data_IF_237964588416
#
_entry.id   IF_237964588416
#
_cell.length_a   1.000
_cell.length_b   1.000
_cell.length_c   1.000
_cell.angle_alpha   90.00
_cell.angle_beta   90.00
_cell.angle_gamma   90.00
#
_symmetry.space_group_name_H-M   'P 1'
#
loop_
_entity.id
_entity.type
_entity.pdbx_description
1 polymer ?
#
# COMPACT_ATOMS: atom_id res chain seq x y z
N UNK A 1 -10.72 -12.53 26.06
CA UNK A 1 -11.42 -11.71 24.80
C UNK A 1 -11.75 -12.59 23.99
N UNK A 2 -10.99 -13.78 23.53
CA UNK A 2 -11.65 -14.72 22.54
C UNK A 2 -12.81 -15.41 22.50
N UNK A 3 -12.97 -15.96 23.59
CA UNK A 3 -14.34 -16.89 24.43
C UNK A 3 -15.87 -15.53 24.26
N UNK A 4 -15.30 -14.49 24.13
CA UNK A 4 -16.91 -13.62 24.54
C UNK A 4 -17.53 -13.18 23.01
N UNK A 5 -18.65 -13.28 23.17
CA UNK A 5 -19.16 -12.63 21.68
C UNK A 5 -19.72 -11.60 21.63
N UNK A 6 -19.11 -10.50 20.77
CA UNK A 6 -19.18 -9.28 19.87
C UNK A 6 -20.30 -8.74 18.49
N UNK A 7 -21.41 -9.29 18.86
CA UNK A 7 -22.69 -9.57 18.11
C UNK A 7 -22.28 -8.21 16.80
N UNK A 8 -22.73 -6.89 18.26
CA UNK A 8 -22.52 -5.63 17.16
C UNK A 8 -20.84 -5.06 16.89
N UNK A 9 -20.15 -5.89 17.22
CA UNK A 9 -18.81 -5.10 16.69
C UNK A 9 -18.67 -4.56 15.32
N UNK A 10 -17.96 -3.98 14.74
CA UNK A 10 -18.14 -3.68 13.59
C UNK A 10 -16.86 -2.91 13.25
N UNK A 11 -15.70 -3.07 13.82
CA UNK A 11 -14.25 -2.50 14.07
C UNK A 11 -13.49 -3.22 14.50
N UNK A 12 -12.51 -3.58 14.31
CA UNK A 12 -11.51 -4.78 14.99
C UNK A 12 -9.77 -4.18 14.62
N UNK A 13 -9.44 -4.15 15.40
CA UNK A 13 -8.17 -3.22 15.06
C UNK A 13 -7.11 -4.01 16.00
N UNK A 14 -6.12 -4.78 15.65
CA UNK A 14 -4.62 -5.10 15.99
C UNK A 14 -3.72 -4.13 15.68
N UNK A 15 -3.02 -3.64 16.62
CA UNK A 15 -1.74 -2.90 16.31
C UNK A 15 -0.78 -3.22 17.20
N UNK A 16 0.32 -2.39 17.36
CA UNK A 16 1.63 -2.93 17.57
C UNK A 16 2.70 -3.27 17.13
N UNK A 17 3.36 -4.74 18.10
CA UNK A 17 4.42 -5.46 17.01
C UNK A 17 4.06 -6.89 17.48
N UNK A 18 3.75 -7.53 16.35
CA UNK A 18 4.06 -8.89 16.82
C UNK A 18 4.66 -9.71 17.97
N UNK A 19 4.37 -10.74 18.83
CA UNK A 19 5.46 -11.45 20.12
C UNK A 19 6.21 -11.73 18.63
N UNK A 20 7.53 -12.45 19.58
CA UNK A 20 8.73 -12.90 18.92
C UNK A 20 8.35 -14.07 18.78
N UNK A 21 7.16 -14.79 19.00
CA UNK A 21 7.07 -16.21 18.85
C UNK A 21 5.59 -16.07 18.53
N UNK A 22 5.42 -15.90 16.75
CA UNK A 22 4.16 -15.89 16.17
C UNK A 22 3.97 -16.89 15.42
N UNK A 23 4.49 -18.04 16.28
CA UNK A 23 3.82 -19.49 15.85
C UNK A 23 2.65 -19.93 16.37
N UNK A 24 1.55 -19.70 15.21
CA UNK A 24 0.35 -20.05 15.16
C UNK A 24 -0.69 -19.50 15.99
N UNK A 25 -0.64 -18.99 17.11
CA UNK A 25 -1.51 -18.67 18.20
C UNK A 25 -2.56 -17.51 17.70
N UNK A 26 -1.46 -16.49 17.37
CA UNK A 26 -2.53 -15.41 16.69
C UNK A 26 -3.51 -15.55 15.79
N UNK A 27 -2.95 -16.07 14.47
CA UNK A 27 -3.74 -17.05 13.38
C UNK A 27 -5.22 -17.63 14.08
N UNK A 28 -4.59 -18.66 15.47
CA UNK A 28 -5.66 -19.38 15.96
C UNK A 28 -6.29 -18.30 16.47
N UNK A 29 -6.38 -17.83 17.27
CA UNK A 29 -7.12 -16.64 18.24
C UNK A 29 -7.63 -15.98 17.16
N UNK A 30 -7.43 -15.14 16.60
CA UNK A 30 -8.10 -14.77 15.05
C UNK A 30 -9.11 -15.38 14.62
N UNK A 31 -8.98 -16.42 14.09
CA UNK A 31 -10.21 -17.55 13.79
C UNK A 31 -11.04 -18.12 14.74
N UNK A 32 -10.83 -18.37 15.91
CA UNK A 32 -11.42 -18.41 17.05
C UNK A 32 -12.79 -17.41 17.43
N UNK A 33 -12.35 -16.09 16.73
CA UNK A 33 -12.97 -14.92 17.70
C UNK A 33 -13.81 -14.34 16.61
N UNK A 34 -13.66 -14.64 15.18
CA UNK A 34 -14.55 -14.23 13.80
C UNK A 34 -15.53 -14.73 13.98
N UNK A 35 -16.02 -16.01 14.37
CA UNK A 35 -17.37 -16.66 14.32
C UNK A 35 -18.28 -15.70 15.16
N UNK A 36 -17.73 -15.07 16.47
CA UNK A 36 -18.30 -14.01 17.65
C UNK A 36 -18.20 -12.69 16.93
N UNK A 37 -18.26 -12.30 15.82
CA UNK A 37 -18.24 -10.85 15.61
C UNK A 37 -18.85 -10.79 14.00
N UNK A 38 -20.45 -11.24 13.94
CA UNK A 38 -21.24 -11.62 12.76
C UNK A 38 -21.35 -10.47 11.70
N UNK A 39 -21.15 -9.06 12.17
CA UNK A 39 -21.66 -7.63 12.19
C UNK A 39 -20.21 -7.06 11.54
N UNK A 40 -19.05 -7.84 11.87
CA UNK A 40 -17.39 -6.99 11.33
C UNK A 40 -17.53 -6.49 9.92
N UNK A 41 -17.10 -5.17 10.10
CA UNK A 41 -17.15 -4.64 9.08
C UNK A 41 -15.59 -3.99 8.48
N UNK A 42 -14.45 -3.67 9.69
CA UNK A 42 -13.48 -3.38 9.39
C UNK A 42 -12.59 -4.30 10.19
N UNK A 43 -11.26 -4.58 9.45
CA UNK A 43 -10.10 -5.95 9.84
C UNK A 43 -9.40 -5.15 9.27
N UNK A 44 -8.41 -4.50 10.54
CA UNK A 44 -7.01 -4.00 10.71
C UNK A 44 -5.90 -4.90 11.56
N UNK A 45 -5.21 -5.13 10.55
CA UNK A 45 -3.97 -5.64 11.21
C UNK A 45 -2.98 -5.25 11.01
N UNK A 46 -2.21 -4.51 11.82
CA UNK A 46 -1.47 -3.15 11.66
C UNK A 46 -0.05 -3.58 12.67
N UNK A 47 0.40 -4.37 12.34
CA UNK A 47 1.97 -4.92 14.00
C UNK A 47 2.77 -4.59 13.21
N UNK A 48 4.30 -4.10 13.57
CA UNK A 48 5.28 -4.19 13.36
C UNK A 48 5.64 -5.27 13.80
N UNK A 49 7.20 -5.79 12.79
CA UNK A 49 7.88 -6.67 12.80
C UNK A 49 9.05 -6.98 13.25
N UNK A 50 9.50 -7.65 14.17
CA UNK A 50 10.86 -7.25 14.92
C UNK A 50 12.06 -7.90 14.04
N UNK A 51 12.92 -7.03 14.14
CA UNK A 51 13.92 -7.48 13.22
C UNK A 51 14.61 -8.30 13.78
N UNK A 52 14.84 -9.34 14.62
CA UNK A 52 15.57 -10.35 15.08
C UNK A 52 14.67 -11.75 14.69
N UNK A 53 13.52 -11.57 14.02
CA UNK A 53 12.20 -12.62 13.96
C UNK A 53 11.33 -12.38 13.50
N UNK A 54 11.27 -10.98 12.75
CA UNK A 54 10.19 -10.77 11.67
C UNK A 54 9.74 -11.77 10.87
N UNK A 55 8.33 -12.37 10.84
CA UNK A 55 7.89 -13.35 9.72
C UNK A 55 6.31 -12.49 9.66
N UNK A 56 6.57 -12.90 8.49
CA UNK A 56 5.23 -12.88 8.03
C UNK A 56 3.94 -13.29 8.35
N UNK A 57 2.90 -13.23 9.07
CA UNK A 57 1.83 -13.91 10.03
C UNK A 57 0.83 -13.78 8.84
N UNK A 58 0.37 -15.30 8.83
CA UNK A 58 -1.40 -15.13 8.09
C UNK A 58 -2.16 -14.82 9.23
N UNK A 59 -3.51 -14.58 8.78
CA UNK A 59 -4.96 -14.27 9.64
C UNK A 59 -5.71 -14.97 9.05
N UNK A 60 -5.66 -16.02 8.99
CA UNK A 60 -6.35 -17.75 8.77
C UNK A 60 -6.04 -18.51 8.90
N UNK A 61 -6.18 -19.49 9.07
CA UNK A 61 -5.36 -20.97 8.45
C UNK A 61 -6.88 -21.18 7.47
N UNK A 62 -6.12 -22.82 7.12
CA UNK A 62 -6.38 -22.66 5.73
C UNK A 62 -7.24 -23.70 5.69
N UNK A 63 -8.25 -23.51 6.47
CA UNK A 63 -9.89 -24.40 7.05
C UNK A 63 -11.21 -23.20 6.35
N UNK A 64 -11.62 -23.58 5.39
CA UNK A 64 -12.36 -23.17 4.67
C UNK A 64 -13.52 -22.73 5.01
N UNK A 65 -14.13 -23.10 6.32
CA UNK A 65 -14.74 -22.43 6.71
C UNK A 65 -14.87 -20.86 7.12
N UNK A 66 -14.33 -20.15 6.80
CA UNK A 66 -13.93 -19.00 7.16
C UNK A 66 -14.70 -17.71 6.17
N UNK A 67 -15.45 -18.59 5.13
CA UNK A 67 -16.18 -17.97 4.08
C UNK A 67 -17.28 -17.22 4.52
N UNK A 68 -18.09 -17.81 5.17
CA UNK A 68 -19.30 -17.09 6.10
C UNK A 68 -18.94 -15.98 7.31
N UNK A 69 -17.83 -15.76 7.76
CA UNK A 69 -17.52 -15.26 8.42
C UNK A 69 -17.37 -13.46 8.03
N UNK A 70 -17.03 -13.57 7.25
CA UNK A 70 -16.26 -12.38 6.74
C UNK A 70 -17.19 -11.95 5.46
N UNK A 71 -18.43 -11.86 5.30
CA UNK A 71 -19.38 -11.82 4.35
C UNK A 71 -19.38 -10.31 4.43
N UNK A 72 -19.44 -9.87 5.57
CA UNK A 72 -19.88 -8.16 5.66
C UNK A 72 -18.96 -7.54 5.66
N UNK A 73 -17.68 -8.31 5.60
CA UNK A 73 -16.54 -7.30 5.85
C UNK A 73 -16.22 -6.45 4.41
N UNK A 74 -16.15 -5.11 4.61
CA UNK A 74 -16.34 -3.44 3.78
C UNK A 74 -14.36 -2.79 3.75
N UNK A 75 -13.53 -3.28 4.45
CA UNK A 75 -12.31 -3.14 4.65
C UNK A 75 -11.43 -4.11 5.11
N UNK A 76 -10.36 -4.06 4.58
CA UNK A 76 -9.17 -5.04 4.85
C UNK A 76 -7.84 -4.49 4.83
N UNK A 77 -7.25 -4.55 5.80
CA UNK A 77 -6.02 -3.54 6.22
C UNK A 77 -4.88 -4.19 7.16
N UNK A 78 -3.75 -5.23 6.22
CA UNK A 78 -3.16 -5.92 6.67
C UNK A 78 -1.49 -5.60 6.30
N UNK A 79 -0.81 -5.66 7.14
CA UNK A 79 0.69 -4.62 7.44
C UNK A 79 1.53 -6.14 7.28
N UNK A 80 2.29 -6.24 6.33
CA UNK A 80 3.72 -7.53 5.61
C UNK A 80 2.56 -8.27 5.55
N UNK A 81 1.52 -8.34 4.54
CA UNK A 81 0.70 -9.88 4.36
C UNK A 81 1.40 -10.88 3.58
N UNK A 82 1.01 -11.82 4.46
CA UNK A 82 1.66 -12.93 3.58
C UNK A 82 1.18 -13.92 2.55
N UNK A 83 2.00 -14.11 1.43
CA UNK A 83 1.52 -14.54 0.09
C UNK A 83 0.76 -15.23 -0.18
N UNK A 84 0.43 -16.38 0.89
CA UNK A 84 0.26 -17.58 0.79
C UNK A 84 -0.99 -17.33 1.89
N UNK A 85 -0.96 -16.54 2.33
CA UNK A 85 -2.39 -16.26 3.63
C UNK A 85 -4.00 -17.25 2.95
N UNK A 86 -4.79 -17.93 3.52
CA UNK A 86 -5.36 -18.14 2.76
C UNK A 86 -7.17 -17.47 3.03
N UNK A 87 -6.44 -16.32 3.80
CA UNK A 87 -7.70 -15.50 3.56
C UNK A 87 -8.28 -14.30 2.59
N UNK A 88 -7.09 -14.24 1.49
CA UNK A 88 -6.96 -13.63 -0.17
C UNK A 88 -7.67 -15.05 -0.57
N UNK A 89 -8.04 -15.89 -0.56
CA UNK A 89 -8.68 -16.85 -1.51
C UNK A 89 -10.32 -17.25 -1.24
N UNK A 90 -10.35 -16.30 -0.11
CA UNK A 90 -12.10 -16.26 0.10
C UNK A 90 -12.54 -15.21 -0.68
N UNK A 91 -13.69 -15.26 -0.68
CA UNK A 91 -15.07 -14.43 -1.83
C UNK A 91 -14.98 -13.14 -0.74
N UNK A 92 -15.13 -12.00 -1.59
CA UNK A 92 -14.86 -10.60 -0.58
C UNK A 92 -16.26 -9.88 -1.40
N UNK A 93 -17.71 -10.57 -1.04
CA UNK A 93 -19.23 -9.67 -1.84
C UNK A 93 -18.91 -8.27 -1.76
N UNK A 94 -18.89 -7.84 -0.29
CA UNK A 94 -18.78 -6.36 -0.03
C UNK A 94 -17.82 -5.92 0.23
N UNK A 95 -16.08 -6.11 -0.05
CA UNK A 95 -15.37 -5.81 0.20
C UNK A 95 -15.30 -4.04 -0.68
N UNK A 96 -14.87 -3.00 -0.26
CA UNK A 96 -14.64 -1.92 -0.97
C UNK A 96 -13.45 -0.97 -0.84
N UNK A 97 -12.04 -1.40 0.19
CA UNK A 97 -11.51 -1.45 0.71
C UNK A 97 -9.99 -1.94 0.84
N UNK A 98 -9.31 -2.50 0.50
CA UNK A 98 -7.92 -3.52 0.75
C UNK A 98 -7.11 -2.76 0.64
N UNK A 99 -6.02 -2.24 2.11
CA UNK A 99 -4.54 -2.28 1.68
C UNK A 99 -3.41 -3.13 2.57
N UNK A 100 -2.85 -3.80 1.52
CA UNK A 100 -1.84 -4.56 1.78
C UNK A 100 -0.52 -3.71 1.62
N UNK A 101 -0.31 -3.32 2.87
CA UNK A 101 0.29 -2.59 3.31
C UNK A 101 2.07 -2.47 3.93
N UNK A 102 2.99 -2.19 4.62
CA UNK A 102 3.20 -2.04 5.34
C UNK A 102 3.60 -0.86 6.65
N UNK A 103 3.88 -1.81 8.39
CA UNK A 103 4.27 -0.78 9.26
C UNK A 103 5.15 -1.31 10.40
N UNK A 104 5.89 -0.24 10.58
CA UNK A 104 6.00 1.29 9.82
C UNK A 104 6.52 1.28 8.40
N UNK A 105 6.72 2.38 8.11
CA UNK A 105 6.80 2.35 6.65
C UNK A 105 7.92 2.12 6.00
N UNK A 106 8.10 1.27 5.38
CA UNK A 106 9.63 1.12 4.54
C UNK A 106 10.93 1.85 4.53
N UNK A 107 9.98 3.10 3.70
CA UNK A 107 10.73 4.28 3.14
C UNK A 107 11.36 4.87 4.24
N UNK A 108 10.71 4.69 5.46
CA UNK A 108 11.03 5.15 6.78
C UNK A 108 12.15 4.30 7.85
N UNK A 109 12.14 3.23 7.67
CA UNK A 109 12.95 2.19 8.40
C UNK A 109 14.20 1.75 7.20
N UNK A 110 13.88 2.11 6.28
CA UNK A 110 15.41 1.96 5.20
C UNK A 110 15.83 3.47 5.47
N UNK A 111 15.77 4.62 6.06
CA UNK A 111 15.97 5.99 6.52
C UNK A 111 16.66 5.97 7.33
N UNK A 112 16.15 5.58 8.62
CA UNK A 112 16.32 6.12 9.93
C UNK A 112 17.08 4.66 10.34
N UNK A 113 18.45 4.64 10.89
CA UNK A 113 19.43 3.72 11.28
C UNK A 113 18.66 2.92 12.87
N UNK A 114 17.77 4.11 14.01
CA UNK A 114 17.38 3.34 15.19
C UNK A 114 16.00 2.85 14.00
N UNK A 115 15.18 2.71 13.47
CA UNK A 115 13.97 1.49 13.22
C UNK A 115 14.50 0.84 12.30
N UNK A 116 15.46 0.73 11.27
CA UNK A 116 16.00 -0.57 10.89
C UNK A 116 16.82 -1.11 11.69
N UNK A 117 17.30 -0.72 13.04
CA UNK A 117 17.97 -1.64 14.20
C UNK A 117 17.05 -2.32 14.98
N UNK A 118 15.80 -1.82 15.15
CA UNK A 118 14.45 -2.60 15.90
C UNK A 118 13.76 -3.58 14.89
N UNK A 119 13.22 -3.05 13.62
CA UNK A 119 12.30 -3.03 12.77
C UNK A 119 12.82 -3.92 12.02
N UNK A 120 12.19 -5.31 10.75
CA UNK A 120 11.98 -5.45 9.37
C UNK A 120 11.27 -4.81 8.66
N UNK A 121 10.85 -4.70 7.44
CA UNK A 121 9.75 -4.36 6.58
C UNK A 121 9.97 -5.20 5.34
N UNK A 122 9.24 -7.04 5.27
CA UNK A 122 9.53 -8.22 4.60
C UNK A 122 8.27 -7.44 3.77
N UNK A 123 8.47 -6.53 2.68
CA UNK A 123 6.89 -6.06 1.68
C UNK A 123 7.43 -7.34 0.61
N UNK A 124 6.13 -7.49 -0.05
CA UNK A 124 6.02 -8.69 -1.14
C UNK A 124 6.66 -7.85 -2.26
N UNK A 125 7.84 -9.31 -2.46
CA UNK A 125 7.67 -9.18 -4.68
C UNK A 125 6.75 -8.58 -5.07
N UNK A 126 6.98 -8.33 -6.47
CA UNK A 126 5.98 -8.15 -7.63
C UNK A 126 5.40 -9.55 -7.89
N UNK A 127 6.06 -10.75 -7.83
CA UNK A 127 5.87 -11.99 -8.28
C UNK A 127 4.53 -12.22 -6.91
N UNK A 128 5.33 -11.92 -6.00
CA UNK A 128 4.19 -12.76 -4.54
C UNK A 128 3.01 -11.60 -4.36
N UNK A 129 2.88 -10.12 -4.65
CA UNK A 129 1.61 -9.61 -5.05
C UNK A 129 1.08 -9.79 -6.45
N UNK A 130 1.59 -10.74 -7.02
CA UNK A 130 0.80 -10.86 -8.17
C UNK A 130 0.13 -12.27 -8.05
N UNK A 131 0.66 -13.11 -7.08
CA UNK A 131 0.36 -14.30 -7.07
C UNK A 131 -0.57 -13.95 -5.60
N UNK A 132 -0.62 -13.43 -4.63
CA UNK A 132 -1.79 -13.14 -3.78
C UNK A 132 -3.28 -12.31 -4.93
N UNK A 133 -3.15 -11.12 -5.38
CA UNK A 133 -3.96 -10.87 -5.68
C UNK A 133 -4.51 -11.43 -7.08
N UNK A 134 -4.51 -12.38 -7.78
CA UNK A 134 -4.66 -13.54 -8.28
C UNK A 134 -6.07 -14.19 -7.63
N UNK A 135 -5.99 -14.59 -6.04
CA UNK A 135 -6.54 -14.99 -5.32
C UNK A 135 -8.10 -14.15 -5.15
N UNK A 136 -7.54 -12.81 -4.85
CA UNK A 136 -8.45 -11.76 -4.61
C UNK A 136 -9.76 -11.89 -5.34
N UNK A 137 -10.97 -12.63 -4.40
CA UNK A 137 -12.27 -11.65 -5.03
C UNK A 137 -13.23 -10.92 -4.61
N UNK A 138 -12.99 -9.52 -5.06
CA UNK A 138 -13.78 -8.22 -4.65
C UNK A 138 -14.49 -7.41 -5.80
N UNK A 139 -15.37 -7.94 -6.07
CA UNK A 139 -16.36 -7.60 -7.59
C UNK A 139 -16.65 -5.97 -7.03
N UNK A 140 -16.24 -5.65 -5.74
CA UNK A 140 -16.93 -4.37 -4.78
C UNK A 140 -15.49 -3.40 -4.94
N UNK A 141 -14.60 -3.46 -5.19
CA UNK A 141 -13.78 -2.75 -4.46
C UNK A 141 -12.86 -1.68 -4.95
N UNK A 142 -13.16 -0.79 -4.05
CA UNK A 142 -13.07 0.96 -5.12
C UNK A 142 -11.70 1.41 -4.77
N UNK A 143 -11.39 1.13 -3.48
CA UNK A 143 -9.81 1.40 -2.94
C UNK A 143 -9.24 0.18 -2.51
N UNK A 144 -7.49 0.18 -3.65
CA UNK A 144 -6.91 -0.21 -3.18
C UNK A 144 -5.30 0.16 -2.90
N UNK A 145 -4.92 -0.13 -1.62
CA UNK A 145 -3.59 0.41 -1.57
C UNK A 145 -2.48 -0.97 -1.74
N UNK A 146 -1.19 -0.69 -2.06
CA UNK A 146 -0.55 -1.75 -2.38
C UNK A 146 1.24 -1.22 -2.53
N UNK A 147 1.93 -1.96 -1.42
CA UNK A 147 3.46 -2.16 -1.20
C UNK A 147 3.88 -3.15 -1.64
N UNK A 148 4.81 -3.06 -2.53
CA UNK A 148 5.26 -3.87 -2.88
C UNK A 148 6.94 -3.75 -3.76
N UNK A 149 8.01 -4.50 -4.00
CA UNK A 149 9.53 -4.36 -4.47
C UNK A 149 9.17 -4.85 -5.83
N UNK A 150 9.44 -4.23 -6.64
CA UNK A 150 9.56 -4.92 -8.19
C UNK A 150 10.84 -5.84 -8.46
N UNK A 151 10.42 -6.97 -9.30
CA UNK A 151 10.76 -8.00 -9.73
C UNK A 151 10.39 -8.29 -11.36
N UNK A 152 10.79 -9.21 -11.43
CA UNK A 152 10.54 -9.62 -13.13
C UNK A 152 8.88 -9.67 -13.56
N UNK A 153 8.12 -9.59 -12.32
CA UNK A 153 6.51 -9.89 -12.56
C UNK A 153 5.75 -8.54 -12.37
N UNK A 154 6.61 -7.18 -12.23
CA UNK A 154 5.86 -6.21 -11.93
C UNK A 154 5.05 -5.51 -13.16
N UNK A 155 5.57 -6.01 -14.53
CA UNK A 155 4.43 -5.26 -15.59
C UNK A 155 3.37 -6.24 -15.61
N UNK A 156 3.41 -7.35 -15.37
CA UNK A 156 2.19 -8.27 -15.13
C UNK A 156 1.09 -8.39 -14.05
N UNK A 157 1.73 -7.55 -12.82
CA UNK A 157 1.25 -6.82 -11.81
C UNK A 157 0.17 -5.44 -11.32
N UNK A 158 1.09 -4.72 -12.56
CA UNK A 158 0.20 -3.60 -12.82
C UNK A 158 -0.87 -3.84 -13.61
N UNK A 159 -0.85 -4.84 -14.57
CA UNK A 159 -1.56 -5.46 -15.61
C UNK A 159 -2.34 -6.26 -15.24
N UNK A 160 -2.54 -6.92 -14.04
CA UNK A 160 -3.80 -7.47 -13.56
C UNK A 160 -4.41 -6.73 -12.39
N UNK A 161 -3.62 -5.56 -11.82
CA UNK A 161 -4.28 -4.30 -10.92
C UNK A 161 -5.59 -4.16 -11.88
N UNK A 162 -4.82 -3.76 -13.17
CA UNK A 162 -5.88 -2.62 -14.41
C UNK A 162 -6.96 -3.31 -14.62
N UNK A 163 -7.05 -5.14 -14.64
CA UNK A 163 -8.05 -5.93 -15.31
C UNK A 163 -9.20 -6.51 -14.33
N UNK A 164 -8.55 -6.70 -12.81
CA UNK A 164 -9.48 -7.32 -12.25
C UNK A 164 -10.81 -6.59 -11.37
N UNK A 165 -10.07 -4.95 -11.27
CA UNK A 165 -11.50 -4.47 -10.18
C UNK A 165 -11.90 -3.62 -10.89
N UNK A 166 -13.27 -4.01 -11.57
CA UNK A 166 -13.81 -3.36 -12.63
C UNK A 166 -14.44 -1.86 -12.13
N UNK A 167 -14.49 -1.32 -10.35
CA UNK A 167 -14.89 -0.66 -9.59
C UNK A 167 -14.13 0.32 -8.57
N UNK A 168 -12.95 -0.43 -9.27
CA UNK A 168 -11.79 0.54 -8.54
C UNK A 168 -11.72 2.19 -9.09
N UNK A 169 -11.64 3.13 -7.73
CA UNK A 169 -11.26 4.49 -7.91
C UNK A 169 -10.55 5.21 -7.30
N UNK A 170 -9.66 4.44 -6.49
CA UNK A 170 -8.45 4.95 -5.87
C UNK A 170 -7.59 3.91 -5.95
N UNK A 171 -6.81 4.33 -6.29
CA UNK A 171 -5.34 3.31 -6.27
C UNK A 171 -4.30 4.50 -5.49
N UNK A 172 -3.68 3.30 -4.40
CA UNK A 172 -2.38 4.22 -3.84
C UNK A 172 -1.13 2.77 -3.83
N UNK A 173 0.08 3.16 -4.84
CA UNK A 173 0.52 2.28 -5.04
C UNK A 173 2.26 2.35 -4.67
N UNK A 174 2.94 2.02 -3.35
CA UNK A 174 4.17 2.11 -2.95
C UNK A 174 5.26 1.05 -3.50
N UNK A 175 5.90 1.51 -5.18
CA UNK A 175 6.37 0.33 -5.59
C UNK A 175 7.82 0.80 -5.38
N UNK A 176 8.15 -0.34 -4.62
CA UNK A 176 10.09 0.06 -4.70
C UNK A 176 11.00 -0.76 -5.72
N UNK A 177 12.29 -0.14 -5.89
CA UNK A 177 13.31 -0.47 -7.13
C UNK A 177 13.46 -1.99 -7.06
N UNK A 178 13.67 -2.60 -8.11
CA UNK A 178 14.32 -3.78 -8.26
C UNK A 178 15.66 -3.77 -7.56
N UNK A 179 16.57 -3.01 -8.10
CA UNK A 179 17.77 -2.41 -7.86
C UNK A 179 18.87 -0.92 -7.79
N UNK A 180 19.59 -1.10 -7.10
CA UNK A 180 19.34 0.52 -7.11
C UNK A 180 19.87 1.54 -8.28
N UNK A 181 20.18 1.06 -9.24
CA UNK A 181 20.27 1.59 -10.43
C UNK A 181 18.90 1.40 -11.73
N UNK A 182 18.10 0.92 -10.97
CA UNK A 182 16.82 0.84 -11.81
C UNK A 182 16.54 2.41 -12.36
N UNK A 183 16.32 3.09 -13.56
CA UNK A 183 15.14 3.56 -13.76
C UNK A 183 14.21 2.90 -14.13
N UNK A 184 13.00 4.18 -13.26
CA UNK A 184 11.40 3.97 -13.28
C UNK A 184 10.96 4.44 -14.64
N UNK A 185 10.37 3.77 -15.25
CA UNK A 185 9.49 4.20 -16.46
C UNK A 185 8.11 4.76 -15.78
N UNK A 186 7.99 5.82 -15.28
CA UNK A 186 6.62 5.94 -14.48
C UNK A 186 5.69 6.15 -15.62
N UNK A 187 5.97 6.46 -17.00
CA UNK A 187 4.52 7.09 -18.33
C UNK A 187 4.00 5.68 -18.86
N UNK A 188 4.80 4.56 -18.25
CA UNK A 188 5.15 3.16 -19.22
C UNK A 188 4.03 2.71 -18.30
N UNK A 189 4.22 2.44 -16.86
CA UNK A 189 3.51 2.56 -15.41
C UNK A 189 1.84 3.20 -15.92
N UNK A 190 1.95 4.28 -15.91
CA UNK A 190 0.93 5.57 -16.59
C UNK A 190 -0.05 4.85 -17.56
N UNK A 191 0.48 4.84 -18.14
CA UNK A 191 -0.43 3.98 -19.71
C UNK A 191 -1.14 2.07 -19.49
N UNK A 192 -0.25 1.66 -18.60
CA UNK A 192 -0.73 0.10 -18.13
C UNK A 192 -1.77 0.34 -17.24
N UNK A 193 -1.61 1.41 -16.07
CA UNK A 193 -3.05 1.78 -15.36
C UNK A 193 -4.16 2.39 -15.62
N UNK A 194 -3.89 3.42 -17.23
CA UNK A 194 -4.53 3.92 -17.69
C UNK A 194 -5.72 3.11 -18.06
N UNK A 195 -5.57 2.12 -18.06
CA UNK A 195 -7.13 1.01 -18.79
C UNK A 195 -7.83 1.00 -17.52
N UNK A 196 -7.62 1.52 -16.58
CA UNK A 196 -8.66 1.50 -14.94
C UNK A 196 -9.58 2.71 -15.07
N UNK A 197 -10.49 2.67 -16.09
CA UNK A 197 -11.26 4.03 -16.93
C UNK A 197 -12.39 4.46 -15.81
N UNK A 198 -12.83 3.62 -14.55
CA UNK A 198 -13.09 3.87 -13.07
C UNK A 198 -12.33 5.04 -12.16
N UNK A 199 -11.04 4.83 -12.47
CA UNK A 199 -10.13 5.72 -11.73
C UNK A 199 -10.39 7.24 -11.65
N UNK A 200 -10.34 7.47 -10.16
CA UNK A 200 -10.56 8.80 -9.53
C UNK A 200 -9.33 9.20 -9.26
N UNK A 201 -8.48 8.77 -8.18
CA UNK A 201 -7.45 9.12 -7.66
C UNK A 201 -6.51 8.38 -7.79
N UNK A 202 -5.20 8.62 -8.44
CA UNK A 202 -3.88 8.01 -8.28
C UNK A 202 -2.65 8.35 -7.36
N UNK A 203 -2.44 7.46 -6.33
CA UNK A 203 -1.14 8.01 -5.53
C UNK A 203 0.04 6.96 -5.83
N UNK A 204 0.85 7.70 -6.11
CA UNK A 204 2.56 6.59 -6.42
C UNK A 204 3.44 7.10 -5.27
N UNK A 205 3.76 6.33 -4.85
CA UNK A 205 5.21 6.48 -4.12
C UNK A 205 5.84 5.22 -5.17
N UNK A 206 7.01 5.85 -6.16
CA UNK A 206 8.13 5.00 -7.53
C UNK A 206 9.21 4.87 -6.86
N UNK A 207 9.72 5.11 -6.16
CA UNK A 207 11.23 5.31 -5.31
C UNK A 207 12.13 5.51 -6.50
N UNK A 208 12.24 6.80 -6.80
CA UNK A 208 12.66 6.98 -7.89
C UNK A 208 14.68 7.16 -7.50
N UNK A 209 15.24 6.83 -8.59
CA UNK A 209 16.92 6.74 -8.33
C UNK A 209 17.62 7.98 -7.76
N UNK A 210 16.94 9.34 -8.47
CA UNK A 210 16.99 10.94 -8.12
C UNK A 210 16.70 11.08 -6.43
N UNK A 211 15.84 10.44 -6.53
CA UNK A 211 15.04 10.59 -4.98
C UNK A 211 16.59 10.76 -3.88
N UNK A 212 16.47 12.15 -3.79
CA UNK A 212 17.22 12.26 -2.46
C UNK A 212 17.55 12.05 -0.99
N UNK A 213 16.30 11.02 -1.18
CA UNK A 213 15.90 10.07 0.31
C UNK A 213 15.35 11.31 1.96
N UNK A 214 15.68 10.65 2.44
CA UNK A 214 15.50 11.85 3.65
C UNK A 214 15.75 12.37 4.30
N UNK A 215 16.28 13.72 3.95
CA UNK A 215 17.29 14.50 4.15
C UNK A 215 18.06 15.28 5.69
N UNK A 216 18.78 13.66 5.86
CA UNK A 216 19.67 13.91 7.42
C UNK A 216 20.92 14.67 6.90
N UNK A 217 21.00 14.55 5.94
CA UNK A 217 22.42 15.93 5.60
C UNK A 217 22.25 16.89 4.96
N UNK A 218 21.09 17.18 4.91
CA UNK A 218 20.20 18.67 3.89
C UNK A 218 20.96 19.96 4.67
N UNK A 219 21.35 19.46 6.46
CA UNK A 219 21.54 20.61 7.02
C UNK A 219 23.25 21.44 6.27
N UNK A 220 23.82 20.42 5.53
CA UNK A 220 25.09 20.89 4.69
C UNK A 220 24.80 21.53 3.21
N UNK A 221 23.63 21.17 2.63
CA UNK A 221 23.37 21.48 1.25
C UNK A 221 22.02 22.24 0.64
N UNK A 222 21.70 22.62 1.77
CA UNK A 222 20.11 23.63 1.55
C UNK A 222 20.81 25.49 0.70
N UNK A 223 21.75 25.14 0.85
CA UNK A 223 22.58 26.83 0.44
C UNK A 223 22.64 26.62 -0.94
N UNK A 224 22.66 25.47 -1.66
CA UNK A 224 22.74 25.69 -3.34
C UNK A 224 21.46 25.26 -3.86
N UNK A 225 21.37 26.28 -4.58
CA UNK A 225 20.02 26.00 -5.14
C UNK A 225 20.10 25.50 -6.80
N UNK A 226 21.67 24.81 -7.25
CA UNK A 226 21.32 24.00 -7.99
C UNK A 226 21.63 22.17 -7.41
N UNK A 227 22.14 22.46 -6.29
CA UNK A 227 21.35 21.06 -5.26
C UNK A 227 20.49 19.53 -6.12
N UNK A 228 20.47 18.84 -6.29
CA UNK A 228 19.28 17.99 -6.80
C UNK A 228 18.31 17.75 -5.39
N UNK A 229 18.31 18.16 -4.25
CA UNK A 229 17.62 18.03 -2.94
C UNK A 229 16.58 19.41 -3.52
N UNK A 230 17.24 20.81 -4.14
CA UNK A 230 16.43 21.99 -4.04
C UNK A 230 15.38 21.68 -5.75
N UNK A 231 16.10 20.75 -6.51
CA UNK A 231 15.57 20.53 -7.59
C UNK A 231 14.03 19.12 -7.59
N UNK A 232 14.44 18.77 -7.03
CA UNK A 232 13.73 17.43 -6.58
C UNK A 232 12.26 17.51 -6.54
N UNK A 233 11.58 18.73 -6.18
CA UNK A 233 9.87 18.85 -6.34
C UNK A 233 9.65 19.34 -7.43
N UNK A 234 10.24 20.28 -8.24
CA UNK A 234 9.79 20.52 -9.78
C UNK A 234 9.97 19.23 -10.68
N UNK A 235 10.48 18.34 -10.39
CA UNK A 235 10.88 17.18 -11.05
C UNK A 235 10.16 16.02 -10.85
N UNK A 236 10.16 15.91 -9.52
CA UNK A 236 8.93 15.26 -9.30
C UNK A 236 7.49 15.60 -9.75
N UNK A 237 7.08 16.88 -9.67
CA UNK A 237 5.80 17.37 -10.12
C UNK A 237 5.66 17.30 -11.40
N UNK A 238 7.00 17.43 -12.63
CA UNK A 238 7.19 16.92 -13.85
C UNK A 238 6.88 15.63 -14.09
N UNK A 239 7.17 15.03 -13.44
CA UNK A 239 6.79 13.32 -13.52
C UNK A 239 5.21 12.96 -13.15
N UNK A 240 4.72 14.04 -12.48
CA UNK A 240 3.07 13.72 -12.20
C UNK A 240 2.42 14.13 -13.12
N UNK A 241 2.93 15.00 -13.63
CA UNK A 241 2.18 16.29 -14.82
C UNK A 241 2.66 14.75 -16.35
N UNK A 242 3.29 14.41 -16.50
CA UNK A 242 3.81 13.52 -17.40
C UNK A 242 2.74 12.44 -17.25
N UNK A 243 2.45 11.92 -15.40
CA UNK A 243 1.54 10.36 -15.54
C UNK A 243 -0.30 10.71 -15.67
N UNK A 244 -0.27 12.23 -15.57
CA UNK A 244 -1.56 12.75 -15.73
C UNK A 244 -1.73 12.91 -17.14
N UNK A 245 -1.04 13.81 -17.72
CA UNK A 245 -1.44 13.92 -19.87
C UNK A 245 -1.30 12.04 -19.77
N UNK A 246 -0.58 11.40 -19.76
CA UNK A 246 -0.58 9.92 -20.20
C UNK A 246 -1.62 9.21 -20.37
N UNK A 247 -2.58 9.77 -18.89
CA UNK A 247 -3.71 8.94 -18.50
C UNK A 247 -4.62 9.87 -18.82
N UNK A 248 -4.84 11.47 -19.14
CA UNK A 248 -5.69 12.30 -19.51
C UNK A 248 -7.04 11.87 -20.34
N UNK A 249 -6.15 10.94 -21.75
CA UNK A 249 -7.73 10.56 -22.70
C UNK A 249 -8.41 8.75 -22.21
N UNK A 250 -7.81 8.38 -21.75
CA UNK A 250 -8.06 7.32 -21.25
C UNK A 250 -8.96 6.85 -19.63
N UNK A 251 -8.30 7.87 -19.09
CA UNK A 251 -9.42 7.78 -17.47
C UNK A 251 -9.53 8.88 -17.66
N UNK A 252 -11.42 9.03 -17.69
CA UNK A 252 -12.09 10.47 -18.00
C UNK A 252 -12.70 10.69 -16.73
N UNK A 253 -12.62 10.20 -15.69
CA UNK A 253 -13.07 10.07 -14.32
C UNK A 253 -11.44 10.42 -13.47
N UNK A 254 -10.70 10.65 -14.06
CA UNK A 254 -9.28 10.80 -13.08
C UNK A 254 -9.12 12.15 -12.83
N UNK A 255 -9.44 12.59 -11.67
CA UNK A 255 -9.52 13.82 -10.97
C UNK A 255 -7.62 14.46 -10.50
N UNK A 256 -7.03 14.15 -9.75
CA UNK A 256 -5.98 14.05 -10.13
C UNK A 256 -4.55 12.67 -9.82
N UNK A 257 -3.47 13.08 -9.65
CA UNK A 257 -2.20 11.94 -9.39
C UNK A 257 -1.57 12.52 -8.64
N UNK A 258 -1.00 12.03 -7.20
CA UNK A 258 -0.14 12.30 -6.72
C UNK A 258 1.02 11.47 -5.75
N UNK A 259 2.36 11.93 -5.79
CA UNK A 259 3.58 11.27 -5.92
C UNK A 259 3.92 12.01 -4.67
N UNK A 260 4.43 10.62 -4.03
CA UNK A 260 5.37 10.43 -2.55
C UNK A 260 6.50 11.77 -2.42
N UNK A 261 6.28 12.52 -1.84
CA UNK A 261 7.84 13.26 -1.43
C UNK A 261 7.90 12.99 -0.32
N UNK A 262 9.14 12.66 -0.09
CA UNK A 262 9.98 12.74 1.20
C UNK A 262 10.47 13.42 1.70
N UNK A 263 10.17 14.11 2.54
CA UNK A 263 10.77 15.50 3.54
C UNK A 263 11.30 15.05 4.44
N UNK A 264 12.60 15.85 5.14
CA UNK A 264 13.34 15.52 6.18
C UNK A 264 12.44 16.23 7.82
N UNK A 265 11.81 17.68 7.36
CA UNK A 265 10.86 17.90 8.02
C UNK A 265 10.30 18.97 6.95
N UNK A 266 8.62 18.80 6.77
CA UNK A 266 7.66 17.80 7.51
C UNK A 266 7.56 16.34 7.52
N UNK A 267 6.98 15.63 7.64
CA UNK A 267 6.80 13.95 7.53
C UNK A 267 6.64 13.87 6.54
N UNK A 268 6.58 12.28 5.29
CA UNK A 268 6.26 12.43 4.14
C UNK A 268 5.44 13.00 3.45
N UNK A 269 4.71 13.60 2.49
CA UNK A 269 3.69 14.80 1.88
C UNK A 269 3.27 13.93 0.67
N UNK A 270 2.32 14.10 0.36
CA UNK A 270 1.62 13.82 -1.08
C UNK A 270 1.68 14.79 -2.14
N UNK A 271 2.52 15.13 -2.82
CA UNK A 271 2.36 16.39 -3.60
C UNK A 271 1.41 16.00 -5.09
N UNK A 272 0.52 16.36 -4.64
CA UNK A 272 -0.79 16.65 -5.69
C UNK A 272 -0.75 17.58 -7.00
N UNK A 273 -0.54 16.79 -8.54
CA UNK A 273 -1.54 16.95 -9.63
C UNK A 273 -2.86 16.96 -10.03
N UNK A 274 -3.77 18.04 -10.04
CA UNK A 274 -4.80 18.44 -10.09
C UNK A 274 -5.57 18.25 -11.89
N UNK A 275 -6.07 17.47 -12.32
CA UNK A 275 -6.62 18.25 -13.56
C UNK A 275 -7.57 19.60 -13.66
N UNK A 276 -6.72 20.50 -14.78
CA UNK A 276 -7.49 21.74 -14.87
C UNK A 276 -6.88 22.70 -14.18
N UNK A 277 -5.64 22.11 -13.27
CA UNK A 277 -4.92 23.30 -12.35
C UNK A 277 -3.44 22.97 -13.14
N UNK A 278 -2.58 24.54 -12.79
CA UNK A 278 -1.43 24.44 -13.45
C UNK A 278 -0.43 24.14 -12.30
N UNK A 279 -0.35 24.09 -11.17
CA UNK A 279 0.52 24.02 -10.12
C UNK A 279 0.39 22.94 -9.42
N UNK A 280 1.05 22.60 -8.69
CA UNK A 280 1.22 21.10 -7.83
C UNK A 280 0.97 21.63 -6.58
N UNK A 281 0.69 21.05 -5.80
CA UNK A 281 0.10 21.34 -3.96
C UNK A 281 0.55 20.10 -3.46
N UNK A 282 0.72 20.07 -2.18
CA UNK A 282 1.21 19.35 -1.15
C UNK A 282 0.16 19.41 0.20
N UNK A 283 -0.35 17.52 0.20
CA UNK A 283 -1.40 17.27 1.60
C UNK A 283 -0.85 15.91 1.92
N UNK A 284 -1.05 16.15 3.67
CA UNK A 284 -0.48 14.73 4.38
C UNK A 284 -1.24 13.88 4.07
N UNK A 285 -0.26 12.93 4.85
CA UNK A 285 -0.29 11.59 4.36
C UNK A 285 -1.80 10.83 4.92
N UNK A 286 -2.04 11.50 6.07
CA UNK A 286 -3.71 10.89 6.95
C UNK A 286 -4.49 11.92 7.00
N UNK A 287 -5.25 11.59 5.70
CA UNK A 287 -6.49 12.49 5.88
C UNK A 287 -7.28 11.52 5.44
N UNK A 288 -7.58 10.26 5.51
CA UNK A 288 -9.05 9.16 5.11
C UNK A 288 -8.32 7.92 6.06
N UNK A 289 -9.40 7.79 7.22
CA UNK A 289 -9.53 6.86 7.75
C UNK A 289 -11.09 6.17 7.32
#
# INVERSE_FOLDING_TARGET
MAEVDWPALHDLYFGGSFPHTADGSFTTYLQSMLPRMPDLRHLVAMAALPRANGIRCCLLTGDASAHSMLENLRSLVVAYPHPSDPIFAIPFPNLTHLSLRDWPRHYDIKAQIDLRSLWTSPILSATEALSLLQRVRAPHLKTLELVYSADEADTDLLALIAQSFPKLRHLILHRYRRSADETVDHRAIARTLSRISTLVTLQLHLDFAEDPGKYRTADRYLDDPASDVCQWPDRLAQYGWDILGAMAETCPLLEGVALLRRDAVPPSLWLWMLRGRQEAFCAWIDANW
#
